data_IF_320502729031
#
_entry.id   IF_320502729031
#
_cell.length_a   1.000
_cell.length_b   1.000
_cell.length_c   1.000
_cell.angle_alpha   90.00
_cell.angle_beta   90.00
_cell.angle_gamma   90.00
#
_symmetry.space_group_name_H-M   'P 1'
#
loop_
_entity.id
_entity.type
_entity.pdbx_description
1 polymer ?
#
# COMPACT_ATOMS: atom_id res chain seq x y z
N UNK A 1 -12.57 21.97 -59.91
CA UNK A 1 -13.42 22.22 -58.75
C UNK A 1 -13.50 20.56 -57.96
N UNK A 2 -12.69 19.74 -57.13
CA UNK A 2 -12.90 18.52 -56.58
C UNK A 2 -11.97 18.36 -55.79
N UNK A 3 -11.18 19.24 -55.07
CA UNK A 3 -9.84 18.87 -54.18
C UNK A 3 -10.49 18.72 -52.53
N UNK A 4 -11.68 19.73 -52.39
CA UNK A 4 -11.75 20.76 -50.80
C UNK A 4 -13.01 19.10 -50.44
N UNK A 5 -12.99 17.98 -51.04
CA UNK A 5 -14.19 16.96 -50.42
C UNK A 5 -13.41 15.82 -49.92
N UNK A 6 -12.24 15.47 -49.80
CA UNK A 6 -11.70 14.81 -49.33
C UNK A 6 -10.53 15.12 -47.62
N UNK A 7 -10.56 16.19 -47.66
CA UNK A 7 -9.78 16.99 -46.16
C UNK A 7 -10.41 16.57 -45.08
N UNK A 8 -12.00 16.56 -45.09
CA UNK A 8 -13.05 16.44 -43.82
C UNK A 8 -13.45 15.22 -43.28
N UNK A 9 -12.66 14.21 -44.28
CA UNK A 9 -12.83 12.50 -43.77
C UNK A 9 -11.40 12.57 -42.30
N UNK A 10 -10.54 12.54 -42.62
CA UNK A 10 -9.20 12.35 -41.85
C UNK A 10 -9.15 13.23 -40.62
N UNK A 11 -10.22 13.84 -40.24
CA UNK A 11 -9.95 14.58 -38.70
C UNK A 11 -10.89 14.15 -37.79
N UNK A 12 -11.55 12.97 -37.15
CA UNK A 12 -12.47 12.38 -36.98
C UNK A 12 -12.34 11.48 -36.10
N UNK A 13 -11.01 10.32 -36.54
CA UNK A 13 -10.49 9.40 -35.84
C UNK A 13 -9.50 9.82 -34.33
N UNK A 14 -9.44 10.70 -33.85
CA UNK A 14 -8.58 11.14 -32.53
C UNK A 14 -9.83 11.48 -31.45
N UNK A 15 -10.68 11.38 -31.41
CA UNK A 15 -11.19 11.49 -30.26
C UNK A 15 -12.37 10.81 -29.21
N UNK A 16 -11.57 9.42 -29.62
CA UNK A 16 -12.29 7.90 -29.10
C UNK A 16 -11.13 7.60 -28.19
N UNK A 17 -10.33 8.83 -27.60
CA UNK A 17 -9.21 7.99 -26.40
C UNK A 17 -10.72 7.89 -24.97
N UNK A 18 -11.60 6.78 -25.24
CA UNK A 18 -12.26 6.28 -24.10
C UNK A 18 -11.70 6.74 -22.72
N UNK A 19 -12.20 7.08 -21.74
CA UNK A 19 -11.52 7.11 -20.66
C UNK A 19 -11.37 5.62 -20.44
N UNK A 20 -10.64 5.21 -20.37
CA UNK A 20 -10.79 3.95 -19.87
C UNK A 20 -11.22 4.22 -18.49
N UNK A 21 -12.17 3.29 -18.08
CA UNK A 21 -13.19 3.45 -17.00
C UNK A 21 -12.10 2.60 -15.93
N UNK A 22 -11.17 2.39 -15.07
CA UNK A 22 -10.99 2.61 -14.19
C UNK A 22 -11.64 2.78 -13.47
N UNK A 23 -12.92 1.46 -12.97
CA UNK A 23 -13.53 1.67 -11.77
C UNK A 23 -12.67 2.21 -10.58
N UNK A 24 -13.30 3.61 -10.31
CA UNK A 24 -12.24 3.89 -8.62
C UNK A 24 -12.58 2.36 -8.10
N UNK A 25 -11.26 2.37 -7.81
CA UNK A 25 -10.95 0.80 -7.16
C UNK A 25 -11.01 1.37 -5.48
N UNK A 26 -12.27 1.17 -4.75
CA UNK A 26 -12.63 1.38 -3.52
C UNK A 26 -11.35 0.89 -2.36
N UNK A 27 -11.23 1.64 -1.56
CA UNK A 27 -10.31 1.06 -0.20
C UNK A 27 -11.16 -0.05 0.13
N UNK A 28 -9.91 -0.95 0.37
CA UNK A 28 -10.60 -2.39 1.20
C UNK A 28 -10.29 -2.35 2.38
N UNK A 29 -10.99 -1.98 3.54
CA UNK A 29 -10.19 -1.68 4.96
C UNK A 29 -10.22 -3.15 5.69
N UNK A 30 -11.23 -3.99 5.19
CA UNK A 30 -11.12 -5.76 5.58
C UNK A 30 -10.25 -6.12 6.69
N UNK A 31 -9.93 -6.04 7.74
CA UNK A 31 -8.90 -7.02 8.54
C UNK A 31 -7.76 -5.23 9.12
N UNK A 32 -8.16 -4.20 8.88
CA UNK A 32 -7.83 -2.87 9.18
C UNK A 32 -8.25 -2.85 10.70
N UNK A 33 -7.58 -2.30 11.52
CA UNK A 33 -8.11 -2.15 13.23
C UNK A 33 -9.14 -1.06 12.67
N UNK A 34 -10.50 -0.65 13.45
CA UNK A 34 -11.14 0.56 13.34
C UNK A 34 -10.75 2.04 13.67
N UNK A 35 -10.03 1.76 14.55
CA UNK A 35 -9.61 3.14 14.58
C UNK A 35 -8.29 3.58 13.81
N UNK A 36 -7.40 2.57 13.26
CA UNK A 36 -6.64 2.97 12.30
C UNK A 36 -7.35 3.12 11.26
N UNK A 37 -8.39 2.44 10.64
CA UNK A 37 -8.83 2.76 9.12
C UNK A 37 -9.61 4.38 9.78
N UNK A 38 -10.74 4.56 10.66
CA UNK A 38 -11.13 6.28 10.91
C UNK A 38 -9.77 7.17 10.87
N UNK A 39 -8.45 6.80 10.72
CA UNK A 39 -7.36 7.31 11.23
C UNK A 39 -6.91 8.26 9.50
N UNK A 40 -6.78 7.19 9.15
CA UNK A 40 -6.27 6.98 7.46
C UNK A 40 -7.70 7.66 6.15
N UNK A 41 -9.28 7.67 7.05
CA UNK A 41 -9.71 8.34 6.12
C UNK A 41 -10.38 9.47 6.45
N UNK A 42 -10.02 10.18 7.81
CA UNK A 42 -9.75 11.25 8.28
C UNK A 42 -8.88 12.33 7.30
N UNK A 43 -7.95 11.63 6.86
CA UNK A 43 -6.65 12.66 5.81
C UNK A 43 -7.48 13.10 4.45
N UNK A 44 -7.92 13.78 4.22
CA UNK A 44 -8.79 14.25 3.09
C UNK A 44 -7.84 14.73 1.99
N UNK A 45 -6.36 14.85 2.09
CA UNK A 45 -4.99 15.40 1.12
C UNK A 45 -5.05 13.89 1.02
N UNK A 46 -5.19 12.81 1.03
CA UNK A 46 -4.34 11.57 0.74
C UNK A 46 -4.92 10.52 -0.64
N UNK A 47 -4.18 10.70 -1.81
CA UNK A 47 -4.97 9.65 -3.00
C UNK A 47 -5.85 9.07 -2.57
N UNK A 48 -5.92 7.99 -3.45
CA UNK A 48 -6.85 6.33 -3.21
C UNK A 48 -5.58 5.75 -3.02
N UNK A 49 -4.70 5.95 -4.29
CA UNK A 49 -3.13 5.03 -3.84
C UNK A 49 -2.44 5.35 -2.37
N UNK A 50 -2.19 6.33 -2.42
CA UNK A 50 -1.83 6.38 -0.77
C UNK A 50 -2.44 5.73 0.34
N UNK A 51 -4.41 5.79 0.40
CA UNK A 51 -5.31 4.82 1.10
C UNK A 51 -5.00 3.75 1.53
N UNK A 52 -4.84 2.87 -0.11
CA UNK A 52 -4.60 1.86 -0.54
C UNK A 52 -3.59 0.66 -0.02
N UNK A 53 -2.18 1.83 0.18
CA UNK A 53 -0.79 1.72 0.53
C UNK A 53 -0.91 1.87 2.22
N UNK A 54 -1.29 2.57 2.70
CA UNK A 54 -2.04 2.25 4.30
C UNK A 54 -2.16 1.50 4.87
N UNK A 55 -3.31 1.11 4.38
CA UNK A 55 -4.26 0.02 4.48
C UNK A 55 -3.55 -1.30 4.42
N UNK A 56 -2.88 -1.76 3.06
CA UNK A 56 -2.31 -2.77 3.19
C UNK A 56 -1.04 -2.50 4.18
N UNK A 57 -0.19 -1.80 4.42
CA UNK A 57 0.92 -1.47 5.67
C UNK A 57 0.22 -1.71 7.03
N UNK A 58 -1.08 -1.34 6.88
CA UNK A 58 -1.55 -1.31 8.58
C UNK A 58 -1.80 -3.04 8.35
N UNK A 59 -2.74 -4.04 7.62
CA UNK A 59 -2.76 -5.46 8.23
C UNK A 59 -1.61 -5.91 8.45
N UNK A 60 -0.81 -5.78 7.28
CA UNK A 60 0.68 -6.92 7.64
C UNK A 60 1.27 -6.11 8.96
N UNK A 61 1.47 -4.92 9.32
CA UNK A 61 1.91 -4.14 10.43
C UNK A 61 1.49 -4.92 12.06
N UNK A 62 0.28 -4.58 11.89
CA UNK A 62 -1.10 -4.93 13.12
C UNK A 62 -0.63 -6.69 13.25
N UNK A 63 -0.26 -7.61 12.29
CA UNK A 63 0.14 -8.77 12.59
C UNK A 63 1.82 -9.29 13.46
N UNK A 64 2.84 -7.78 13.48
CA UNK A 64 3.49 -7.56 14.43
C UNK A 64 3.34 -7.85 15.84
N UNK A 65 1.97 -7.31 16.45
CA UNK A 65 1.59 -7.63 17.85
C UNK A 65 2.12 -9.26 17.94
N UNK A 66 2.87 -9.18 19.14
CA UNK A 66 3.04 -10.73 19.94
C UNK A 66 3.58 -11.51 19.40
N UNK A 67 4.39 -11.13 17.84
CA UNK A 67 5.37 -11.39 17.05
C UNK A 67 5.71 -12.96 17.36
N UNK A 68 6.34 -12.41 19.03
CA UNK A 68 7.40 -13.61 19.75
C UNK A 68 6.30 -14.70 20.04
N UNK A 69 5.16 -14.91 20.20
CA UNK A 69 4.23 -15.43 20.70
C UNK A 69 4.15 -16.75 19.65
N UNK A 70 4.38 -16.30 18.34
CA UNK A 70 4.15 -16.94 17.11
C UNK A 70 4.92 -18.11 16.94
N UNK A 71 4.70 -19.25 15.89
CA UNK A 71 5.60 -20.40 15.67
C UNK A 71 6.56 -19.46 14.79
N UNK A 72 7.93 -20.31 14.50
CA UNK A 72 8.90 -19.77 13.52
C UNK A 72 8.52 -19.84 12.02
N UNK A 73 7.60 -20.58 11.59
CA UNK A 73 7.20 -20.67 10.44
C UNK A 73 6.22 -19.34 10.33
N UNK A 74 5.44 -18.93 11.27
CA UNK A 74 4.45 -17.94 11.25
C UNK A 74 4.88 -16.47 11.06
N UNK A 75 6.21 -16.78 12.47
CA UNK A 75 6.83 -15.41 12.30
C UNK A 75 7.63 -15.06 10.57
N UNK A 76 8.28 -16.08 10.22
CA UNK A 76 8.94 -15.84 9.07
C UNK A 76 7.70 -15.58 7.97
N UNK A 77 6.75 -16.08 7.74
CA UNK A 77 5.99 -15.48 7.27
C UNK A 77 5.41 -13.88 7.28
N UNK A 78 4.81 -13.83 8.83
CA UNK A 78 4.61 -12.25 8.94
C UNK A 78 5.65 -10.90 8.62
N UNK A 79 7.18 -11.82 8.74
CA UNK A 79 7.94 -10.85 8.90
C UNK A 79 7.98 -10.65 7.02
N UNK A 80 8.38 -11.82 6.17
CA UNK A 80 8.03 -11.81 4.61
C UNK A 80 6.52 -10.32 4.24
N UNK A 81 5.52 -10.54 4.58
CA UNK A 81 4.69 -9.79 4.07
C UNK A 81 4.80 -8.66 4.50
N UNK A 82 5.16 -8.07 5.90
CA UNK A 82 6.07 -6.56 6.13
C UNK A 82 6.67 -6.58 5.52
N UNK A 83 7.85 -7.11 5.01
CA UNK A 83 8.91 -6.84 4.07
C UNK A 83 8.25 -6.26 2.85
N UNK A 84 7.09 -7.29 2.06
CA UNK A 84 6.49 -7.00 0.81
C UNK A 84 5.88 -5.53 1.16
N UNK A 85 4.64 -5.68 2.16
CA UNK A 85 3.65 -4.36 2.25
C UNK A 85 4.82 -2.67 2.05
N UNK A 86 5.90 -3.10 3.06
CA UNK A 86 6.98 -1.99 3.15
C UNK A 86 7.44 -1.40 1.96
N UNK A 87 8.26 -2.41 0.93
CA UNK A 87 8.42 -2.43 -0.60
C UNK A 87 7.42 -1.47 -1.31
N UNK A 88 6.33 -2.28 -1.64
CA UNK A 88 5.34 -1.79 -2.24
C UNK A 88 4.35 -0.44 -1.49
N UNK A 89 4.91 0.52 -0.71
CA UNK A 89 4.71 1.31 0.39
C UNK A 89 5.00 2.65 0.14
N UNK A 90 6.21 2.28 -0.19
CA UNK A 90 7.98 3.81 -0.16
C UNK A 90 7.11 4.41 -1.40
N UNK A 91 6.77 3.89 -2.89
CA UNK A 91 6.75 4.93 -4.14
C UNK A 91 5.93 5.77 -3.60
N UNK A 92 5.01 5.78 -2.86
CA UNK A 92 3.44 6.38 -2.71
C UNK A 92 3.27 7.07 -1.12
N UNK A 93 4.32 6.66 -0.38
CA UNK A 93 4.48 6.93 1.50
C UNK A 93 5.63 7.82 1.57
N UNK A 94 5.56 8.38 2.13
CA UNK A 94 6.82 8.98 3.00
C UNK A 94 7.20 8.37 4.50
N UNK A 95 8.61 8.26 4.90
CA UNK A 95 8.85 7.49 6.27
C UNK A 95 8.33 8.24 7.12
N UNK A 96 7.79 9.43 7.12
CA UNK A 96 7.14 10.26 8.08
C UNK A 96 5.95 9.66 8.10
N UNK A 97 4.81 9.64 6.94
CA UNK A 97 3.83 9.17 7.06
C UNK A 97 3.87 7.31 7.57
N UNK A 98 4.65 6.63 7.14
CA UNK A 98 4.63 5.62 7.66
C UNK A 98 4.95 5.58 9.50
N UNK A 99 5.85 6.12 9.77
CA UNK A 99 5.82 6.22 11.35
C UNK A 99 4.67 7.06 12.09
N UNK A 100 3.99 7.89 11.13
CA UNK A 100 2.43 7.86 11.89
C UNK A 100 1.34 6.96 12.11
N UNK A 101 1.90 5.99 10.78
CA UNK A 101 0.87 5.00 10.66
C UNK A 101 0.86 4.05 12.05
N UNK A 102 2.11 3.83 12.19
CA UNK A 102 2.83 2.44 13.32
C UNK A 102 2.49 3.55 14.72
N UNK A 103 2.54 4.77 14.86
CA UNK A 103 1.95 5.33 15.85
C UNK A 103 0.27 5.16 16.35
N UNK A 104 -0.68 4.90 14.87
CA UNK A 104 -1.45 4.66 15.13
C UNK A 104 -1.72 2.87 15.89
N UNK A 105 -1.24 2.27 14.97
CA UNK A 105 -1.00 0.33 14.86
C UNK A 105 -0.30 0.01 16.15
N UNK A 106 0.75 0.58 16.90
CA UNK A 106 1.13 -0.10 17.76
C UNK A 106 1.10 0.93 19.26
N UNK A 107 0.80 0.44 19.96
CA UNK A 107 0.62 1.13 21.53
C UNK A 107 2.12 2.00 21.90
N UNK A 108 2.25 2.94 22.40
CA UNK A 108 3.57 3.45 22.54
C UNK A 108 4.56 3.14 23.37
N UNK A 109 4.44 2.13 24.31
CA UNK A 109 4.75 1.52 25.16
C UNK A 109 5.36 0.56 24.60
N UNK A 110 5.22 -0.37 23.64
CA UNK A 110 5.78 -1.61 22.70
C UNK A 110 6.31 -1.56 21.62
N UNK A 111 5.60 -0.08 21.05
CA UNK A 111 6.21 0.06 19.55
C UNK A 111 7.44 -0.40 19.49
N UNK A 112 8.50 0.43 20.21
CA UNK A 112 10.05 0.36 19.60
C UNK A 112 10.81 -1.17 19.53
N UNK A 113 10.24 -2.19 20.98
CA UNK A 113 10.85 -3.28 20.69
C UNK A 113 10.21 -3.78 19.54
N UNK A 114 8.68 -3.90 19.17
CA UNK A 114 7.97 -4.84 18.01
C UNK A 114 8.85 -4.39 16.62
N UNK A 115 9.14 -3.38 16.55
CA UNK A 115 9.86 -2.71 15.16
C UNK A 115 11.25 -2.93 15.26
N UNK A 116 11.74 -2.96 16.74
CA UNK A 116 13.45 -3.50 16.75
C UNK A 116 13.10 -5.11 16.41
N UNK A 117 11.91 -5.51 16.91
CA UNK A 117 12.59 -6.99 16.54
C UNK A 117 11.95 -7.98 15.39
N UNK A 118 10.61 -6.99 14.60
CA UNK A 118 11.05 -7.24 13.02
C UNK A 118 12.31 -6.57 12.15
N UNK A 119 12.49 -5.24 12.73
CA UNK A 119 14.26 -5.03 11.98
C UNK A 119 15.26 -6.19 12.20
N UNK A 120 15.20 -6.90 13.51
CA UNK A 120 16.63 -7.54 13.59
C UNK A 120 15.85 -9.31 12.66
N UNK A 121 14.35 -9.86 12.77
CA UNK A 121 14.26 -10.86 12.00
C UNK A 121 14.41 -10.78 10.54
N UNK A 122 14.28 -9.32 10.10
CA UNK A 122 13.82 -9.34 8.29
C UNK A 122 15.22 -9.46 7.90
N UNK A 123 16.77 -8.95 8.45
CA UNK A 123 17.56 -8.97 8.08
C UNK A 123 18.43 -11.25 7.97
N UNK A 124 17.06 -11.38 8.83
CA UNK A 124 17.62 -13.08 8.45
C UNK A 124 16.88 -13.82 7.04
N UNK A 125 16.29 -12.51 6.21
CA UNK A 125 14.82 -13.07 5.41
C UNK A 125 15.48 -12.48 4.17
N UNK A 126 15.92 -13.18 2.97
CA UNK A 126 15.95 -12.89 1.79
C UNK A 126 14.91 -13.28 0.79
N UNK A 127 14.57 -11.97 0.33
CA UNK A 127 13.32 -12.24 -0.28
C UNK A 127 13.60 -11.15 -1.73
N UNK A 128 13.06 -11.79 -2.85
CA UNK A 128 13.70 -10.92 -4.36
C UNK A 128 12.16 -10.43 -4.46
N UNK A 129 12.53 -8.66 -3.82
CA UNK A 129 11.48 -7.63 -3.65
C UNK A 129 11.15 -7.10 -5.20
N UNK A 130 12.15 -6.95 -6.22
CA UNK A 130 11.91 -6.77 -6.88
C UNK A 130 10.87 -7.82 -8.21
N UNK A 131 10.57 -8.38 -7.90
CA UNK A 131 9.75 -9.89 -8.62
C UNK A 131 8.48 -9.47 -7.55
N UNK A 132 8.46 -8.82 -7.37
CA UNK A 132 7.12 -8.52 -6.24
C UNK A 132 5.93 -7.73 -6.93
N UNK A 133 4.45 -8.21 -7.11
CA UNK A 133 3.96 -7.36 -7.82
C UNK A 133 2.88 -6.82 -6.86
N UNK A 134 2.71 -5.14 -6.94
CA UNK A 134 2.26 -4.18 -5.87
C UNK A 134 1.10 -3.89 -6.39
N UNK A 135 0.06 -3.75 -5.79
CA UNK A 135 -1.31 -3.39 -6.13
C UNK A 135 -1.56 -1.80 -6.11
#
# INVERSE_FOLDING_TARGET
>A
MNQFKLACLGLIIFIISGCQVISPLFVDYNGVRMDVAKWINNHQLLSMQQKRSLVQLSKTQQKLYQIENKSEEQRIQIIKENMIAMHCAQPYLTEHKIKQLQNQIFDHDQKQQILDTYNQERQKITIDLNSVQCE
#
